data_IF_500440294449
#
_entry.id   IF_500440294449
#
_cell.length_a   1.000
_cell.length_b   1.000
_cell.length_c   1.000
_cell.angle_alpha   90.00
_cell.angle_beta   90.00
_cell.angle_gamma   90.00
#
_symmetry.space_group_name_H-M   'P 1'
#
loop_
_entity.id
_entity.type
_entity.pdbx_description
1 polymer ?
#
# COMPACT_ATOMS: atom_id res chain seq x y z
N UNK A 1 -9.38 -6.09 -4.89
CA UNK A 1 -7.84 -7.15 -4.76
C UNK A 1 -7.15 -6.82 -3.70
N UNK A 2 -6.71 -5.62 -3.32
CA UNK A 2 -5.73 -4.86 -2.10
C UNK A 2 -6.40 -5.19 -1.06
N UNK A 3 -7.68 -4.63 -1.08
CA UNK A 3 -8.79 -4.36 0.19
C UNK A 3 -8.81 -5.44 1.01
N UNK A 4 -9.34 -6.81 -0.12
CA UNK A 4 -9.57 -7.79 0.02
C UNK A 4 -8.29 -8.51 1.14
N UNK A 5 -7.26 -8.41 0.52
CA UNK A 5 -6.18 -8.91 1.46
C UNK A 5 -5.85 -8.67 2.49
N UNK A 6 -6.02 -7.37 2.62
CA UNK A 6 -5.61 -6.60 3.89
C UNK A 6 -6.88 -7.24 4.66
N UNK A 7 -8.29 -7.03 4.51
CA UNK A 7 -8.78 -7.31 5.19
C UNK A 7 -8.89 -8.88 6.12
N UNK A 8 -8.16 -9.97 4.97
CA UNK A 8 -7.71 -11.03 5.29
C UNK A 8 -6.83 -11.01 6.49
N UNK A 9 -5.43 -10.04 5.62
CA UNK A 9 -4.62 -10.11 6.91
C UNK A 9 -4.97 -9.18 8.61
N UNK A 10 -5.86 -8.58 8.40
CA UNK A 10 -6.45 -8.03 9.83
C UNK A 10 -7.29 -9.33 10.49
N UNK A 11 -8.18 -9.93 9.68
CA UNK A 11 -9.07 -10.67 10.58
C UNK A 11 -8.03 -12.11 11.05
N UNK A 12 -6.56 -12.58 10.49
CA UNK A 12 -5.71 -13.40 10.83
C UNK A 12 -4.81 -12.56 12.36
N UNK A 13 -4.62 -11.68 12.02
CA UNK A 13 -3.64 -11.01 12.69
C UNK A 13 -4.54 -10.76 14.51
N UNK A 14 -5.84 -10.72 14.32
CA UNK A 14 -7.00 -10.88 15.64
C UNK A 14 -6.79 -11.88 15.92
N UNK A 15 -7.09 -12.57 15.10
CA UNK A 15 -7.15 -14.02 15.67
C UNK A 15 -6.05 -14.90 16.17
N UNK A 16 -4.34 -14.10 15.91
CA UNK A 16 -3.53 -14.90 16.21
C UNK A 16 -3.27 -14.07 18.32
N UNK A 17 -3.39 -15.38 18.84
CA UNK A 17 -3.19 -14.80 20.48
C UNK A 17 -1.78 -13.99 21.17
N UNK A 18 -0.76 -14.56 20.57
CA UNK A 18 0.83 -14.09 20.68
C UNK A 18 0.99 -12.77 19.82
N UNK A 19 1.13 -11.96 21.33
CA UNK A 19 1.09 -10.49 21.07
C UNK A 19 2.74 -10.32 20.10
N UNK A 20 3.71 -11.50 20.73
CA UNK A 20 5.13 -11.57 19.54
C UNK A 20 4.67 -11.76 18.49
N UNK A 21 4.07 -12.69 17.99
CA UNK A 21 3.53 -12.71 15.88
C UNK A 21 2.85 -12.09 15.91
N UNK A 22 2.47 -11.28 16.48
CA UNK A 22 0.72 -10.34 15.92
C UNK A 22 1.79 -9.25 15.02
N UNK A 23 2.66 -8.81 16.00
CA UNK A 23 3.95 -7.65 15.97
C UNK A 23 5.58 -7.51 14.95
N UNK A 24 5.50 -8.92 14.89
CA UNK A 24 6.96 -9.37 14.17
C UNK A 24 7.33 -9.08 12.70
N UNK A 25 5.82 -8.08 12.11
CA UNK A 25 6.38 -7.72 10.72
C UNK A 25 5.47 -6.31 10.65
N UNK A 26 5.37 -6.25 12.08
CA UNK A 26 4.45 -4.62 12.25
C UNK A 26 4.73 -3.28 11.50
N UNK A 27 5.71 -3.23 11.51
CA UNK A 27 6.66 -2.32 9.67
C UNK A 27 6.63 -2.45 8.63
N UNK A 28 6.25 -3.77 8.49
CA UNK A 28 6.15 -3.87 6.58
C UNK A 28 4.27 -4.37 6.41
N UNK A 29 3.63 -4.25 7.25
CA UNK A 29 2.03 -3.87 7.43
C UNK A 29 2.05 -2.48 7.09
N UNK A 30 2.96 -1.73 7.74
CA UNK A 30 2.34 -0.41 7.96
C UNK A 30 2.95 0.14 6.66
N UNK A 31 4.03 0.14 6.36
CA UNK A 31 4.57 0.51 4.58
C UNK A 31 3.47 -0.11 3.72
N UNK A 32 3.81 -1.17 3.65
CA UNK A 32 2.28 -1.85 2.68
C UNK A 32 1.18 -0.88 2.83
N UNK A 33 0.22 -0.83 3.56
CA UNK A 33 -1.00 -0.35 4.32
C UNK A 33 -0.41 1.05 3.61
N UNK A 34 0.42 1.85 4.00
CA UNK A 34 0.66 3.33 3.52
C UNK A 34 0.48 3.38 1.88
N UNK A 35 0.81 2.51 1.34
CA UNK A 35 0.85 2.41 -0.16
C UNK A 35 -0.29 2.39 -0.79
N UNK A 36 -0.83 1.36 -0.13
CA UNK A 36 -2.51 0.98 -0.59
C UNK A 36 -3.55 2.20 0.16
N UNK A 37 -3.05 3.39 1.21
CA UNK A 37 -3.65 4.38 1.28
C UNK A 37 -3.70 5.78 0.55
N UNK A 38 -1.99 6.02 0.08
CA UNK A 38 -1.16 7.01 -0.57
C UNK A 38 -2.28 6.58 -2.23
N UNK A 39 -2.42 5.00 -2.68
CA UNK A 39 -2.88 4.76 -4.06
C UNK A 39 -4.40 5.28 -3.82
N UNK A 40 -5.01 5.29 -2.71
CA UNK A 40 -6.42 5.99 -2.53
C UNK A 40 -6.19 7.39 -2.72
N UNK A 41 -5.62 8.06 -2.06
CA UNK A 41 -5.17 9.17 -2.16
C UNK A 41 -5.03 9.78 -4.09
N UNK A 42 -4.06 9.46 -4.41
CA UNK A 42 -4.03 9.57 -6.10
C UNK A 42 -5.21 9.10 -6.60
N UNK A 43 -5.99 8.39 -6.59
CA UNK A 43 -7.07 7.83 -7.37
C UNK A 43 -8.41 9.10 -7.17
N UNK A 44 -8.50 9.79 -5.73
CA UNK A 44 -9.21 10.93 -5.82
C UNK A 44 -8.73 11.86 -6.34
N UNK A 45 -7.39 12.18 -6.33
CA UNK A 45 -7.12 13.40 -7.16
C UNK A 45 -6.96 13.06 -8.46
N UNK A 46 -6.72 12.30 -9.10
CA UNK A 46 -7.34 11.92 -10.73
C UNK A 46 -8.52 11.95 -11.15
N UNK A 47 -9.27 10.91 -9.81
CA UNK A 47 -11.23 11.53 -10.95
C UNK A 47 -11.31 13.17 -10.88
N UNK A 48 -11.25 13.83 -9.55
CA UNK A 48 -11.55 15.14 -9.66
C UNK A 48 -10.63 16.02 -10.78
N UNK A 49 -8.80 15.68 -11.05
CA UNK A 49 -8.11 16.44 -12.13
C UNK A 49 -9.19 15.78 -13.57
N UNK A 50 -9.20 14.72 -13.78
CA UNK A 50 -10.14 14.19 -15.01
C UNK A 50 -11.13 15.24 -15.26
N UNK A 51 -12.32 15.45 -14.45
CA UNK A 51 -12.89 16.74 -14.50
C UNK A 51 -12.96 17.64 -14.66
N UNK A 52 -11.87 18.29 -13.42
CA UNK A 52 -11.42 20.17 -14.14
C UNK A 52 -10.45 20.32 -15.57
N UNK A 53 -10.13 19.05 -16.19
CA UNK A 53 -8.97 18.90 -16.80
C UNK A 53 -10.48 19.65 -18.06
N UNK A 54 -11.44 19.19 -18.24
CA UNK A 54 -12.41 19.50 -19.33
C UNK A 54 -12.59 21.21 -19.69
N UNK A 55 -12.46 21.93 -18.79
CA UNK A 55 -13.17 23.10 -18.70
C UNK A 55 -11.60 23.86 -18.55
N UNK A 56 -10.64 23.21 -18.19
CA UNK A 56 -8.61 23.94 -17.62
C UNK A 56 -8.37 24.50 -19.12
N UNK A 57 -7.40 25.63 -19.17
CA UNK A 57 -6.93 26.21 -20.10
C UNK A 57 -5.11 26.16 -19.41
N UNK A 58 -4.44 26.50 -20.68
CA UNK A 58 -2.94 27.16 -20.70
C UNK A 58 -2.42 26.12 -19.00
N UNK A 59 -1.50 26.78 -18.07
CA UNK A 59 -0.88 26.10 -16.58
C UNK A 59 -1.80 25.16 -16.19
N UNK A 60 -3.38 25.52 -15.75
CA UNK A 60 -4.08 24.50 -14.96
C UNK A 60 -4.56 23.23 -15.84
N UNK A 61 -4.50 23.35 -16.82
CA UNK A 61 -4.52 22.21 -17.60
C UNK A 61 -3.70 21.07 -17.67
N UNK A 62 -2.25 21.77 -17.92
CA UNK A 62 -1.11 21.21 -17.54
C UNK A 62 -1.16 20.62 -16.41
N UNK A 63 -1.21 21.49 -15.07
CA UNK A 63 -1.28 20.55 -13.51
C UNK A 63 -2.10 19.71 -13.51
N UNK A 64 -3.67 19.72 -14.13
CA UNK A 64 -4.13 18.35 -14.24
C UNK A 64 -4.31 17.07 -14.58
N UNK A 65 -3.67 17.08 -16.28
CA UNK A 65 -2.97 16.23 -16.99
C UNK A 65 -2.13 15.73 -16.26
N UNK A 66 -0.66 16.51 -15.26
CA UNK A 66 0.05 16.52 -14.42
C UNK A 66 -0.24 14.84 -13.10
N UNK A 67 -1.30 15.41 -12.47
CA UNK A 67 -2.05 14.46 -11.69
C UNK A 67 -2.23 13.52 -12.38
N UNK A 68 -3.29 13.53 -13.31
CA UNK A 68 -3.67 12.05 -13.74
C UNK A 68 -2.42 11.10 -14.06
N UNK A 69 -1.33 11.69 -15.44
CA UNK A 69 -0.24 10.59 -15.00
C UNK A 69 0.62 10.26 -13.81
N UNK A 70 0.71 11.26 -12.70
CA UNK A 70 1.11 10.86 -11.63
C UNK A 70 0.71 9.46 -11.01
N UNK A 71 -1.16 9.75 -10.85
CA UNK A 71 -2.04 8.46 -10.28
C UNK A 71 -1.75 7.50 -11.12
N UNK A 72 -1.07 7.30 -12.78
CA UNK A 72 -0.82 6.23 -13.70
C UNK A 72 0.04 5.73 -13.62
N UNK A 73 1.03 6.40 -13.02
CA UNK A 73 2.48 6.09 -12.55
C UNK A 73 2.33 5.43 -11.39
N UNK A 74 2.24 5.90 -10.05
CA UNK A 74 1.88 5.74 -9.01
C UNK A 74 1.02 3.99 -8.96
N UNK A 75 0.23 3.98 -9.62
CA UNK A 75 -0.78 2.51 -10.03
C UNK A 75 0.12 1.48 -10.66
N UNK A 76 1.11 2.28 -11.63
CA UNK A 76 2.08 1.34 -12.27
C UNK A 76 3.34 0.94 -11.74
N UNK A 77 3.48 1.47 -10.85
CA UNK A 77 5.27 1.56 -10.81
C UNK A 77 5.28 1.82 -8.78
N UNK A 78 4.66 2.48 -8.50
CA UNK A 78 4.76 2.06 -7.02
C UNK A 78 4.03 1.26 -6.14
N UNK A 79 2.62 1.42 -6.50
CA UNK A 79 1.73 0.07 -5.78
C UNK A 79 1.74 -1.57 -6.21
N UNK A 80 2.10 -1.66 -6.89
CA UNK A 80 2.78 -3.03 -7.42
C UNK A 80 4.25 -3.48 -6.53
N UNK A 81 4.85 -2.79 -5.84
CA UNK A 81 5.66 -2.91 -4.87
C UNK A 81 5.34 -3.58 -3.72
N UNK A 82 3.84 -3.02 -2.89
CA UNK A 82 3.55 -4.08 -1.83
C UNK A 82 3.23 -5.99 -2.21
N UNK A 83 3.18 -6.03 -3.43
CA UNK A 83 2.82 -7.52 -3.69
C UNK A 83 3.55 -8.55 -2.83
N UNK A 84 4.78 -8.22 -2.81
CA UNK A 84 6.00 -9.43 -2.00
C UNK A 84 5.28 -8.84 -0.49
N UNK A 85 5.07 -7.73 -0.25
CA UNK A 85 5.53 -7.59 1.53
C UNK A 85 3.66 -8.07 1.80
N UNK A 86 2.81 -8.22 0.58
CA UNK A 86 1.69 -8.83 0.97
C UNK A 86 1.96 -10.18 1.04
N UNK A 87 2.52 -10.87 0.43
CA UNK A 87 2.95 -12.29 0.40
C UNK A 87 3.35 -12.87 2.28
N UNK A 88 4.55 -12.00 2.37
CA UNK A 88 5.00 -11.95 3.55
C UNK A 88 3.90 -11.67 4.52
N UNK A 89 2.87 -11.13 4.96
CA UNK A 89 2.26 -10.78 5.48
C UNK A 89 1.36 -11.53 5.75
N UNK A 90 0.94 -12.14 4.68
CA UNK A 90 -0.01 -13.31 4.29
C UNK A 90 0.48 -14.60 5.17
N UNK A 91 1.49 -14.83 5.24
CA UNK A 91 1.95 -16.12 6.03
C UNK A 91 2.21 -15.95 7.20
N UNK A 92 2.09 -14.91 7.46
CA UNK A 92 2.55 -14.45 9.09
C UNK A 92 4.08 -15.32 9.43
N UNK A 93 4.97 -14.26 8.27
CA UNK A 93 6.46 -14.95 8.00
C UNK A 93 7.35 -15.03 9.59
N UNK A 94 7.89 -15.77 10.42
CA UNK A 94 8.46 -15.24 11.65
C UNK A 94 9.99 -15.61 11.67
N UNK A 95 10.55 -15.58 10.03
CA UNK A 95 12.35 -15.50 9.91
C UNK A 95 13.24 -14.92 10.77
N UNK A 96 12.06 -13.16 11.06
CA UNK A 96 12.56 -12.46 12.01
C UNK A 96 12.64 -12.70 13.52
N UNK A 97 11.40 -12.86 13.88
CA UNK A 97 11.53 -13.67 15.18
C UNK A 97 12.32 -14.87 16.00
N UNK A 98 12.42 -16.23 14.38
CA UNK A 98 13.29 -17.31 14.67
C UNK A 98 14.33 -16.95 14.33
N UNK A 99 15.45 -16.01 14.64
CA UNK A 99 16.42 -15.23 14.64
C UNK A 99 17.18 -15.99 16.59
N UNK A 100 18.36 -16.34 16.01
CA UNK A 100 18.82 -16.73 17.40
C UNK A 100 20.06 -16.29 17.60
N UNK A 101 20.92 -15.60 18.59
CA UNK A 101 21.67 -14.54 19.25
C UNK A 101 22.55 -15.05 18.75
N UNK A 102 22.82 -16.06 19.09
CA UNK A 102 24.20 -17.11 18.79
C UNK A 102 24.38 -17.73 17.35
N UNK A 103 23.98 -16.86 16.17
CA UNK A 103 24.15 -17.31 14.67
C UNK A 103 24.84 -15.56 14.71
N UNK A 104 24.62 -15.00 15.10
CA UNK A 104 25.52 -13.43 15.07
C UNK A 104 26.41 -13.03 15.87
#
# INVERSE_FOLDING_TARGET
>A
KYAERFGWIINRLRQEPEAGRRLANASVFMEAFGHFVIGWVWLEQALVAEVAYLSAYGAERNFYAGKCQTARFYFQHELPRIEPQLVLLEQLDMSAMDMQPTWF
#
